data_IF_280466412156
#
_entry.id   IF_280466412156
#
_cell.length_a   1.000
_cell.length_b   1.000
_cell.length_c   1.000
_cell.angle_alpha   90.00
_cell.angle_beta   90.00
_cell.angle_gamma   90.00
#
_symmetry.space_group_name_H-M   'P 1'
#
loop_
_entity.id
_entity.type
_entity.pdbx_description
1 polymer ?
#
# COMPACT_ATOMS: atom_id res chain seq x y z
N UNK A 1 -36.77 5.64 -18.26
CA UNK A 1 -35.35 5.86 -18.41
C UNK A 1 -34.48 4.93 -17.51
N UNK A 2 -34.17 3.90 -17.58
CA UNK A 2 -33.16 3.34 -17.12
C UNK A 2 -31.85 3.06 -16.97
N UNK A 3 -30.97 3.99 -16.42
CA UNK A 3 -29.80 5.12 -16.59
C UNK A 3 -28.73 3.09 -16.08
N UNK A 4 -28.50 2.28 -16.79
CA UNK A 4 -27.44 1.22 -16.64
C UNK A 4 -26.12 2.11 -15.93
N UNK A 5 -26.06 2.11 -14.97
CA UNK A 5 -24.88 2.53 -13.82
C UNK A 5 -23.91 1.58 -14.13
N UNK A 6 -22.98 2.00 -15.04
CA UNK A 6 -21.86 1.38 -16.47
C UNK A 6 -20.60 1.70 -15.06
N UNK A 7 -20.47 0.50 -13.89
CA UNK A 7 -19.39 -0.01 -13.21
C UNK A 7 -17.93 -0.11 -14.32
N UNK A 8 -17.16 0.70 -14.73
CA UNK A 8 -16.12 1.24 -15.87
C UNK A 8 -15.02 -0.22 -14.88
N UNK A 9 -15.00 -0.91 -13.95
CA UNK A 9 -13.94 -1.84 -13.46
C UNK A 9 -14.14 -2.72 -12.46
N UNK A 10 -14.50 -3.69 -13.14
CA UNK A 10 -14.88 -4.97 -11.72
C UNK A 10 -14.21 -5.09 -10.85
N UNK A 11 -14.01 -4.39 -9.74
CA UNK A 11 -12.91 -4.61 -8.76
C UNK A 11 -13.44 -5.91 -8.17
N UNK A 12 -12.53 -6.76 -7.78
CA UNK A 12 -12.68 -8.27 -7.11
C UNK A 12 -13.65 -7.94 -5.84
N UNK A 13 -14.58 -8.93 -5.89
CA UNK A 13 -15.78 -9.17 -4.48
C UNK A 13 -14.81 -9.24 -2.89
N UNK A 14 -15.59 -8.27 -2.25
CA UNK A 14 -14.39 -8.16 -0.96
C UNK A 14 -13.65 -9.23 -0.16
N UNK A 15 -14.61 -10.69 -0.55
CA UNK A 15 -14.14 -12.14 -0.04
C UNK A 15 -13.10 -12.49 -0.90
N UNK A 16 -12.74 -12.09 -1.68
CA UNK A 16 -11.73 -12.53 -2.94
C UNK A 16 -10.46 -11.78 -2.36
N UNK A 17 -10.36 -10.55 -1.78
CA UNK A 17 -9.03 -9.28 -1.03
C UNK A 17 -9.46 -9.39 0.24
N UNK A 18 -9.86 -10.74 0.98
CA UNK A 18 -9.25 -10.15 2.70
C UNK A 18 -8.62 -11.47 3.04
N UNK A 19 -7.59 -11.12 3.90
CA UNK A 19 -6.54 -12.11 4.01
C UNK A 19 -6.14 -12.42 5.71
N UNK A 20 -6.12 -12.61 6.91
CA UNK A 20 -6.06 -12.59 8.45
C UNK A 20 -7.24 -11.29 8.81
N UNK A 21 -8.57 -11.60 8.03
CA UNK A 21 -10.01 -10.69 8.65
C UNK A 21 -9.42 -9.43 8.06
N UNK A 22 -8.33 -8.85 7.20
CA UNK A 22 -8.01 -7.73 7.12
C UNK A 22 -8.97 -7.34 5.20
N UNK A 23 -9.23 -6.57 4.69
CA UNK A 23 -10.03 -6.44 3.54
C UNK A 23 -8.84 -5.64 3.31
N UNK A 24 -8.22 -5.83 1.95
CA UNK A 24 -7.46 -4.93 0.69
C UNK A 24 -7.82 -4.48 -0.32
N UNK A 25 -7.80 -3.39 -0.67
CA UNK A 25 -8.12 -2.51 -1.43
C UNK A 25 -8.17 -3.53 -3.18
N UNK A 26 -6.99 -4.09 -3.22
CA UNK A 26 -6.75 -5.12 -4.70
C UNK A 26 -6.50 -6.42 -3.63
N UNK A 27 -6.21 -7.29 -5.10
CA UNK A 27 -6.06 -8.77 -4.76
C UNK A 27 -4.57 -8.81 -5.29
N UNK A 28 -3.60 -7.52 -5.73
CA UNK A 28 -2.44 -7.90 -5.35
C UNK A 28 -1.76 -7.22 -3.94
N UNK A 29 -2.06 -6.48 -3.45
CA UNK A 29 -1.99 -6.24 -2.03
C UNK A 29 -2.32 -7.05 -1.55
N UNK A 30 -3.60 -8.06 -1.08
CA UNK A 30 -3.88 -9.00 -0.35
C UNK A 30 -2.20 -10.38 -0.40
N UNK A 31 -2.13 -10.97 -1.64
CA UNK A 31 -1.11 -11.45 -2.46
C UNK A 31 0.45 -10.85 -1.62
N UNK A 32 0.75 -9.74 -2.01
CA UNK A 32 1.80 -9.47 -1.17
C UNK A 32 1.88 -9.41 0.52
N UNK A 33 0.92 -8.57 0.98
CA UNK A 33 0.78 -8.93 2.39
C UNK A 33 1.37 -10.26 2.86
N UNK A 34 0.55 -11.58 2.49
CA UNK A 34 0.83 -12.71 2.49
C UNK A 34 2.70 -13.24 2.40
N UNK A 35 3.15 -12.66 1.55
CA UNK A 35 4.24 -12.87 1.05
C UNK A 35 5.46 -12.28 2.36
N UNK A 36 4.66 -10.78 2.55
CA UNK A 36 5.57 -10.02 3.92
C UNK A 36 5.04 -10.76 4.87
N UNK A 37 3.97 -10.87 5.67
CA UNK A 37 3.52 -11.63 6.19
C UNK A 37 4.33 -12.93 6.59
N UNK A 38 4.80 -13.92 5.57
CA UNK A 38 5.75 -15.19 5.54
C UNK A 38 7.33 -14.71 5.57
N UNK A 39 7.66 -13.42 5.13
CA UNK A 39 8.88 -12.82 5.49
C UNK A 39 9.54 -12.63 6.62
N UNK A 40 8.08 -12.06 7.14
CA UNK A 40 8.26 -11.68 8.91
C UNK A 40 8.43 -12.95 9.85
N UNK A 41 7.38 -13.61 9.63
CA UNK A 41 7.58 -14.71 10.52
C UNK A 41 8.87 -15.75 10.03
N UNK A 42 9.85 -15.55 8.99
CA UNK A 42 10.58 -16.01 8.49
C UNK A 42 12.19 -15.35 9.69
N UNK A 43 11.99 -14.05 9.77
CA UNK A 43 12.83 -13.06 10.44
C UNK A 43 13.32 -12.20 9.30
N UNK A 44 13.33 -11.93 7.99
CA UNK A 44 13.53 -11.48 7.54
C UNK A 44 13.36 -10.57 7.51
N UNK A 45 12.10 -9.83 7.62
CA UNK A 45 11.63 -8.55 7.88
C UNK A 45 11.16 -8.53 9.24
N UNK A 46 10.68 -7.42 9.82
CA UNK A 46 10.15 -7.08 11.37
C UNK A 46 9.01 -5.48 11.35
N UNK A 47 8.41 -5.42 12.33
CA UNK A 47 7.64 -4.46 12.22
C UNK A 47 6.70 -4.33 10.84
N UNK A 48 6.01 -4.83 10.38
CA UNK A 48 4.74 -5.11 9.18
C UNK A 48 3.56 -4.04 9.65
N UNK A 49 3.79 -2.88 9.16
CA UNK A 49 2.41 -1.84 9.05
C UNK A 49 1.73 -1.67 8.02
N UNK A 50 0.67 -1.73 7.81
CA UNK A 50 -0.24 -1.87 6.57
C UNK A 50 -1.12 -0.35 6.91
N UNK A 51 -0.90 0.31 5.56
CA UNK A 51 -1.33 1.87 5.21
C UNK A 51 -0.48 3.14 6.47
N UNK A 52 0.35 2.60 6.17
CA UNK A 52 1.13 3.86 7.35
C UNK A 52 0.97 5.36 6.66
N UNK A 53 0.64 6.28 7.46
CA UNK A 53 0.52 7.34 7.22
C UNK A 53 1.56 8.39 7.36
N UNK A 54 1.84 9.33 6.20
CA UNK A 54 3.14 10.37 6.17
C UNK A 54 2.60 11.37 6.20
N UNK A 55 2.80 12.46 7.08
CA UNK A 55 2.54 13.92 6.95
C UNK A 55 3.74 14.56 5.77
N UNK A 56 2.65 14.88 4.23
CA UNK A 56 3.65 15.34 3.24
C UNK A 56 3.53 16.83 3.24
N UNK A 57 2.80 17.89 3.76
CA UNK A 57 2.33 18.88 4.12
C UNK A 57 1.66 19.40 5.35
N UNK A 58 2.87 20.55 6.23
CA UNK A 58 1.81 20.05 7.70
C UNK A 58 0.47 21.42 7.45
N UNK A 59 -0.45 21.10 8.27
CA UNK A 59 -1.15 22.60 8.62
C UNK A 59 -1.15 23.61 7.94
N UNK A 60 -1.34 24.59 8.00
CA UNK A 60 -0.73 26.22 7.78
C UNK A 60 -1.54 26.60 8.54
N UNK A 61 -0.89 27.45 9.53
CA UNK A 61 -1.80 28.55 10.24
C UNK A 61 -3.45 29.55 9.18
N UNK A 62 -2.76 29.59 7.91
CA UNK A 62 -4.00 29.88 6.97
C UNK A 62 -4.71 29.66 6.72
N UNK A 63 -5.00 27.98 7.10
CA UNK A 63 -6.33 27.35 6.71
C UNK A 63 -5.89 26.44 6.09
N UNK A 64 -4.65 26.08 5.31
CA UNK A 64 -3.79 24.42 4.75
C UNK A 64 -4.77 23.71 5.38
N UNK A 65 -5.46 22.53 4.72
CA UNK A 65 -5.45 21.35 5.14
C UNK A 65 -4.18 20.47 5.05
N UNK A 66 -3.99 19.94 5.92
CA UNK A 66 -2.92 18.71 6.40
C UNK A 66 -2.90 17.66 5.04
N UNK A 67 -2.12 17.45 4.85
CA UNK A 67 -2.27 16.37 3.13
C UNK A 67 -0.96 15.20 3.81
N UNK A 68 -1.69 13.85 3.81
CA UNK A 68 -0.98 12.80 3.96
C UNK A 68 -0.99 11.69 3.17
N UNK A 69 0.58 11.27 2.65
CA UNK A 69 0.59 10.11 1.39
C UNK A 69 -0.01 8.71 2.54
N UNK A 70 -0.57 7.87 2.11
CA UNK A 70 -1.10 6.60 2.61
C UNK A 70 0.08 5.50 1.61
N UNK A 71 1.05 5.14 2.13
CA UNK A 71 1.53 3.78 1.42
C UNK A 71 0.68 2.36 1.87
N UNK A 72 0.92 1.23 1.09
CA UNK A 72 0.12 0.13 1.45
C UNK A 72 0.94 -0.81 2.44
N UNK A 73 2.50 -0.56 2.18
CA UNK A 73 2.82 -1.34 3.45
C UNK A 73 4.15 -0.97 3.95
N UNK A 74 4.69 -1.03 5.56
CA UNK A 74 5.86 -0.20 5.73
C UNK A 74 6.81 -1.75 6.82
N UNK A 75 7.67 -1.89 6.51
CA UNK A 75 8.75 -2.85 7.31
C UNK A 75 10.03 -2.53 7.49
N UNK A 76 10.55 -3.26 8.55
CA UNK A 76 11.98 -2.98 9.02
C UNK A 76 12.53 -4.43 8.22
N UNK A 77 13.58 -4.18 7.45
CA UNK A 77 14.38 -5.39 6.68
C UNK A 77 15.21 -6.18 7.89
N UNK A 78 15.91 -7.28 8.16
CA UNK A 78 17.02 -8.10 9.32
C UNK A 78 18.70 -6.76 9.22
N UNK A 79 18.25 -6.36 7.97
CA UNK A 79 19.79 -5.49 7.88
C UNK A 79 19.38 -3.90 9.10
N UNK A 80 18.30 -3.73 9.22
CA UNK A 80 17.76 -2.23 9.94
C UNK A 80 17.35 -1.47 8.60
N UNK A 81 17.39 -1.59 7.79
CA UNK A 81 16.20 -0.99 6.08
C UNK A 81 14.99 -0.84 6.48
N UNK A 82 14.25 0.40 6.91
CA UNK A 82 13.15 0.69 6.55
C UNK A 82 12.54 0.57 5.28
N UNK A 83 12.07 0.21 4.73
CA UNK A 83 11.08 0.60 3.56
C UNK A 83 9.44 0.46 3.60
N UNK A 84 9.05 1.48 2.42
CA UNK A 84 7.74 1.50 2.52
C UNK A 84 7.61 1.26 1.18
N UNK A 85 6.42 0.23 1.14
CA UNK A 85 6.29 -0.12 -0.32
C UNK A 85 4.63 -0.14 -0.66
N UNK A 86 4.56 0.64 -2.03
CA UNK A 86 3.39 0.91 -2.47
C UNK A 86 3.08 -0.18 -3.73
N UNK A 87 1.71 -1.47 -3.49
CA UNK A 87 1.59 -2.37 -4.76
C UNK A 87 0.92 -1.59 -5.40
N UNK A 88 1.55 -0.98 -6.61
CA UNK A 88 0.85 -1.40 -8.49
C UNK A 88 0.18 -2.57 -8.83
N UNK A 89 -1.32 -1.59 -9.03
CA UNK A 89 -1.99 -3.03 -9.28
C UNK A 89 -1.39 -3.63 -11.25
N UNK A 90 -2.17 -4.00 -11.84
CA UNK A 90 -1.98 -4.31 -13.28
C UNK A 90 -1.04 -3.70 -13.90
N UNK A 91 0.23 -4.00 -13.83
CA UNK A 91 1.39 -3.21 -14.76
C UNK A 91 0.85 -3.23 -16.52
N UNK A 92 -0.20 -2.14 -16.66
CA UNK A 92 -0.32 -1.73 -17.84
C UNK A 92 1.12 -1.26 -18.32
N UNK A 93 1.83 -1.37 -19.51
CA UNK A 93 3.40 -1.09 -19.95
C UNK A 93 3.92 0.29 -19.98
N UNK A 94 3.16 1.09 -19.30
CA UNK A 94 3.47 2.80 -19.19
C UNK A 94 4.12 3.30 -17.99
N UNK A 95 4.55 2.57 -16.74
CA UNK A 95 4.94 3.40 -15.72
C UNK A 95 6.34 2.39 -15.72
N UNK A 96 7.15 2.60 -16.12
CA UNK A 96 8.83 2.35 -15.55
C UNK A 96 9.36 3.75 -15.28
N UNK A 97 8.77 3.98 -13.76
CA UNK A 97 9.53 4.90 -13.12
C UNK A 97 8.92 4.79 -11.49
N UNK A 98 8.88 4.98 -10.24
CA UNK A 98 10.22 5.08 -9.76
C UNK A 98 10.83 4.25 -8.70
N UNK A 99 11.76 3.78 -8.28
CA UNK A 99 12.29 3.11 -7.01
C UNK A 99 12.65 4.27 -6.37
N UNK A 100 12.48 5.11 -5.43
CA UNK A 100 13.23 6.05 -4.85
C UNK A 100 13.41 4.88 -3.59
N UNK A 101 14.35 4.29 -3.59
CA UNK A 101 15.01 4.04 -2.17
C UNK A 101 16.01 5.19 -1.60
N UNK A 102 15.14 5.83 -0.56
CA UNK A 102 15.54 6.36 0.19
C UNK A 102 15.95 5.67 1.71
N UNK A 103 17.44 5.68 1.52
CA UNK A 103 18.01 5.21 2.88
C UNK A 103 18.12 6.33 3.20
N UNK A 104 17.80 6.47 4.67
CA UNK A 104 17.73 7.34 5.96
C UNK A 104 18.70 7.27 6.34
N UNK A 105 19.84 8.19 6.06
CA UNK A 105 20.92 8.40 6.83
C UNK A 105 20.62 9.06 8.15
#
# INVERSE_FOLDING_TARGET
MSYSHWHKYKTAPKEQRTADGIVFASKAEMLRYKELRLLEKSGVIKNLELQPKFLIIPATEKGGRATHYVADFRYTTKGGGEIVEDVKGVKTEVYKRDRHYRPCF
#
